data_IF_746875818174
#
_entry.id   IF_746875818174
#
_cell.length_a   1.000
_cell.length_b   1.000
_cell.length_c   1.000
_cell.angle_alpha   90.00
_cell.angle_beta   90.00
_cell.angle_gamma   90.00
#
_symmetry.space_group_name_H-M   'P 1'
#
loop_
_entity.id
_entity.type
_entity.pdbx_description
1 polymer ?
#
# COMPACT_ATOMS: atom_id res chain seq x y z
N UNK A 1 -10.03 1.76 -5.66
CA UNK A 1 -10.18 2.53 -4.84
C UNK A 1 -11.60 3.32 -4.76
N UNK A 2 -11.72 3.83 -3.86
CA UNK A 2 -12.88 4.27 -2.66
C UNK A 2 -12.95 5.79 -2.73
N UNK A 3 -13.91 6.37 -2.93
CA UNK A 3 -13.81 8.53 -3.35
C UNK A 3 -15.45 8.91 -2.62
N UNK A 4 -15.26 9.63 -1.84
CA UNK A 4 -16.55 10.65 -0.76
C UNK A 4 -17.11 10.20 -0.08
N UNK A 5 -18.13 10.22 0.98
CA UNK A 5 -17.93 9.40 1.57
C UNK A 5 -19.01 7.96 1.62
N UNK A 6 -19.04 7.37 2.30
CA UNK A 6 -19.49 5.87 2.23
C UNK A 6 -20.98 5.95 2.51
N UNK A 7 -21.80 5.25 1.54
CA UNK A 7 -23.14 5.20 1.85
C UNK A 7 -23.78 6.42 1.29
N UNK A 8 -23.47 7.67 1.39
CA UNK A 8 -23.81 9.11 0.56
C UNK A 8 -22.29 9.59 -0.65
N UNK A 9 -22.97 9.55 -1.89
CA UNK A 9 -22.54 9.75 -3.21
C UNK A 9 -21.08 9.48 -3.20
N UNK A 10 -20.39 8.67 -1.94
CA UNK A 10 -18.97 7.71 -2.60
C UNK A 10 -18.94 6.60 -3.44
N UNK A 11 -18.37 6.54 -4.03
CA UNK A 11 -17.99 5.72 -5.13
C UNK A 11 -16.97 4.92 -5.29
N UNK A 12 -17.22 3.22 -5.20
CA UNK A 12 -15.55 2.86 -5.60
C UNK A 12 -15.63 1.97 -7.04
N UNK A 13 -14.51 2.18 -7.03
CA UNK A 13 -13.82 1.91 -8.52
C UNK A 13 -13.04 0.66 -8.24
N UNK A 14 -13.02 -0.79 -9.28
CA UNK A 14 -12.16 -1.61 -9.20
C UNK A 14 -11.41 -1.68 -10.62
N UNK A 15 -10.33 -1.86 -10.84
CA UNK A 15 -10.05 -1.74 -11.79
C UNK A 15 -8.86 -2.92 -11.91
N UNK A 16 -8.33 -3.27 -13.06
CA UNK A 16 -7.27 -3.82 -13.66
C UNK A 16 -6.84 -3.67 -15.03
N UNK A 17 -5.19 -3.72 -15.36
CA UNK A 17 -4.19 -3.16 -15.73
C UNK A 17 -4.35 -4.58 -16.56
N UNK A 18 -4.90 -6.01 -16.41
CA UNK A 18 -3.95 -7.44 -17.56
C UNK A 18 -2.54 -6.73 -17.28
N UNK A 19 -1.87 -6.56 -16.21
CA UNK A 19 -0.85 -7.08 -15.76
C UNK A 19 -0.44 -7.17 -14.75
N UNK A 20 0.51 -8.14 -14.35
CA UNK A 20 0.61 -9.39 -13.26
C UNK A 20 1.75 -8.67 -12.70
N UNK A 21 2.88 -7.50 -12.78
CA UNK A 21 3.17 -7.25 -12.53
C UNK A 21 3.63 -5.67 -11.96
N UNK A 22 2.62 -4.97 -11.97
CA UNK A 22 1.99 -3.82 -11.48
C UNK A 22 0.54 -3.34 -11.56
N UNK A 23 0.85 -2.55 -10.29
CA UNK A 23 -0.33 -1.93 -10.52
C UNK A 23 -0.75 -0.46 -10.95
N UNK A 24 -0.86 -0.16 -12.88
CA UNK A 24 -1.03 0.59 -13.22
C UNK A 24 -2.71 1.03 -13.65
N UNK A 25 -3.56 0.38 -13.28
CA UNK A 25 -5.10 0.29 -13.44
C UNK A 25 -5.33 1.80 -12.67
N UNK A 26 -5.50 1.42 -10.69
CA UNK A 26 -5.28 2.16 -10.20
C UNK A 26 -4.72 3.58 -9.92
N UNK A 27 -3.65 3.48 -10.42
CA UNK A 27 -2.91 4.68 -10.78
C UNK A 27 -3.00 5.49 -11.51
N UNK A 28 -3.11 5.30 -12.80
CA UNK A 28 -4.19 6.00 -13.55
C UNK A 28 -5.27 6.81 -13.77
N UNK A 29 -6.51 5.48 -13.01
CA UNK A 29 -7.72 5.93 -12.52
C UNK A 29 -7.21 7.28 -11.55
N UNK A 30 -6.08 7.33 -10.51
CA UNK A 30 -5.96 8.28 -9.65
C UNK A 30 -5.30 9.93 -10.80
N UNK A 31 -4.41 9.44 -11.29
CA UNK A 31 -3.68 10.81 -11.69
C UNK A 31 -4.35 11.06 -13.22
N UNK A 32 -5.43 10.50 -13.43
CA UNK A 32 -6.00 11.31 -14.78
C UNK A 32 -7.45 11.68 -14.35
N UNK A 33 -8.13 11.04 -13.29
CA UNK A 33 -9.22 11.77 -12.60
C UNK A 33 -9.91 11.76 -11.11
N UNK A 34 -8.72 11.45 -10.30
CA UNK A 34 -9.24 11.28 -8.78
C UNK A 34 -8.41 12.22 -8.06
N UNK A 35 -7.18 12.23 -8.25
CA UNK A 35 -6.32 13.61 -7.39
C UNK A 35 -7.18 14.47 -7.67
N UNK A 36 -7.64 15.18 -8.06
CA UNK A 36 -8.30 16.65 -7.84
C UNK A 36 -9.58 16.70 -7.84
N UNK A 37 -10.17 16.99 -6.67
CA UNK A 37 -11.32 17.23 -6.01
C UNK A 37 -11.80 16.60 -5.62
N UNK A 38 -11.51 14.86 -5.63
CA UNK A 38 -12.12 14.08 -5.04
C UNK A 38 -11.88 13.94 -3.22
N UNK A 39 -12.64 13.40 -2.93
CA UNK A 39 -12.42 12.86 -1.53
C UNK A 39 -11.20 11.14 -1.53
N UNK A 40 -10.81 10.72 -1.16
CA UNK A 40 -9.77 9.82 -1.33
C UNK A 40 -10.11 9.08 -0.13
N UNK A 41 -10.95 7.76 0.00
CA UNK A 41 -11.16 6.99 1.47
C UNK A 41 -10.06 6.08 1.50
N UNK A 42 -9.96 5.30 0.46
CA UNK A 42 -8.87 3.92 0.33
C UNK A 42 -8.74 3.33 -0.93
N UNK A 43 -7.59 2.88 -0.83
CA UNK A 43 -6.93 2.29 -1.96
C UNK A 43 -6.66 0.56 -1.68
N UNK A 44 -7.49 -0.44 -2.28
CA UNK A 44 -7.18 -1.58 -1.88
C UNK A 44 -6.65 -2.10 -3.41
N UNK A 45 -5.61 -2.85 -3.11
CA UNK A 45 -5.24 -3.65 -4.19
C UNK A 45 -4.86 -4.85 -3.70
N UNK A 46 -4.78 -5.60 -4.91
CA UNK A 46 -4.45 -7.59 -4.18
C UNK A 46 -2.85 -7.87 -4.50
N UNK A 47 -2.88 -9.02 -4.05
CA UNK A 47 -1.32 -9.47 -4.31
C UNK A 47 -1.17 -10.73 -4.57
N UNK A 48 -1.31 -11.24 -5.99
CA UNK A 48 -1.64 -12.42 -6.24
C UNK A 48 -1.00 -14.01 -5.64
N UNK A 49 -0.01 -13.53 -5.08
CA UNK A 49 1.14 -14.55 -4.13
C UNK A 49 0.44 -15.06 -3.23
N UNK A 50 -0.37 -14.13 -2.33
CA UNK A 50 -0.57 -14.28 -0.96
C UNK A 50 0.40 -13.57 -0.10
N UNK A 51 1.27 -12.74 -0.27
CA UNK A 51 2.02 -11.64 0.21
C UNK A 51 1.57 -11.09 1.19
N UNK A 52 1.24 -10.40 2.03
CA UNK A 52 0.38 -9.58 3.00
C UNK A 52 1.64 -8.27 3.57
N UNK A 53 2.31 -8.09 3.10
CA UNK A 53 3.49 -7.60 3.26
C UNK A 53 3.46 -6.38 2.31
N UNK A 54 3.73 -5.00 2.83
CA UNK A 54 4.00 -4.09 1.24
C UNK A 54 4.81 -3.77 0.61
N UNK A 55 4.84 -4.24 -0.37
CA UNK A 55 6.28 -4.03 -1.10
C UNK A 55 7.25 -3.20 -1.35
N UNK A 56 8.77 -3.53 -1.21
CA UNK A 56 9.23 -2.61 -0.76
C UNK A 56 9.57 -1.52 -0.43
N UNK A 57 9.02 -1.82 1.01
CA UNK A 57 9.29 -1.02 2.15
C UNK A 57 10.59 0.00 2.22
N UNK A 58 11.42 0.72 2.57
CA UNK A 58 12.31 1.88 2.01
C UNK A 58 13.07 1.67 0.69
N UNK A 59 12.60 1.02 -0.72
CA UNK A 59 12.68 1.29 -2.05
C UNK A 59 11.95 2.28 -2.85
N UNK A 60 12.55 2.64 -4.07
CA UNK A 60 12.06 3.85 -4.17
C UNK A 60 10.91 3.27 -5.67
N UNK A 61 10.23 1.94 -5.52
CA UNK A 61 8.92 1.47 -6.09
C UNK A 61 8.08 0.55 -5.01
N UNK A 62 6.89 0.75 -5.24
CA UNK A 62 5.95 -0.47 -5.01
C UNK A 62 5.17 0.55 -3.76
N UNK A 63 4.26 -0.54 -3.04
CA UNK A 63 2.94 0.05 -2.10
C UNK A 63 3.63 1.28 -1.05
N UNK A 64 5.11 1.33 -0.60
CA UNK A 64 4.96 2.19 0.55
C UNK A 64 4.94 3.86 -0.74
N UNK A 65 5.87 3.58 -1.49
CA UNK A 65 6.00 5.20 -1.95
C UNK A 65 4.93 5.34 -2.76
N UNK A 66 3.96 4.64 -3.54
CA UNK A 66 2.66 4.57 -4.30
C UNK A 66 1.61 5.50 -2.95
N UNK A 67 1.69 4.91 -1.42
CA UNK A 67 0.85 5.93 -0.58
C UNK A 67 1.50 6.81 0.27
N UNK A 68 2.93 6.74 -0.09
CA UNK A 68 3.58 8.27 0.05
C UNK A 68 3.43 9.41 -1.03
N UNK A 69 3.34 9.05 -2.25
CA UNK A 69 2.76 9.68 -3.48
C UNK A 69 1.42 10.26 -3.62
N UNK A 70 0.50 9.68 -3.04
CA UNK A 70 -0.57 9.53 -2.96
C UNK A 70 -1.09 10.77 -2.12
N UNK A 71 -0.62 10.44 -0.98
CA UNK A 71 -0.91 11.22 0.60
C UNK A 71 -0.50 12.33 0.05
N UNK A 72 1.11 13.05 -0.49
CA UNK A 72 1.10 13.91 -0.72
C UNK A 72 0.28 14.84 -1.62
N UNK A 73 0.36 14.42 -3.13
CA UNK A 73 -0.27 14.85 -4.16
C UNK A 73 -1.69 15.17 -3.54
N UNK A 74 -2.36 14.68 -2.91
CA UNK A 74 -3.85 14.61 -2.39
C UNK A 74 -3.87 15.68 -1.49
N UNK A 75 -3.03 15.86 -0.39
CA UNK A 75 -3.13 16.38 1.11
C UNK A 75 -4.50 15.25 1.49
N UNK A 76 -3.83 14.07 1.79
CA UNK A 76 -5.56 13.69 2.46
C UNK A 76 -4.79 12.35 3.30
N UNK A 77 -5.33 12.01 3.97
CA UNK A 77 -5.51 10.78 5.14
C UNK A 77 -6.35 9.29 3.91
N UNK A 78 -5.29 8.41 3.52
CA UNK A 78 -6.05 7.48 2.69
C UNK A 78 -5.70 6.28 3.48
N UNK A 79 -6.63 5.79 3.63
CA UNK A 79 -6.41 4.13 3.77
C UNK A 79 -5.76 2.95 3.03
N UNK A 80 -4.86 2.78 3.24
CA UNK A 80 -4.00 1.39 2.63
C UNK A 80 -4.32 -0.03 2.49
N UNK A 81 -4.55 -0.52 1.72
CA UNK A 81 -4.51 -2.45 1.90
C UNK A 81 -4.05 -3.25 0.83
N UNK A 82 -3.76 -4.71 1.54
CA UNK A 82 -3.61 -5.53 0.41
C UNK A 82 -4.69 -6.64 0.79
N UNK A 83 -4.88 -7.07 -0.13
CA UNK A 83 -5.81 -8.37 -0.44
C UNK A 83 -5.45 -9.50 -0.86
N UNK A 84 -5.37 -10.37 0.20
CA UNK A 84 -4.69 -11.93 -0.25
C UNK A 84 -5.89 -12.75 -1.01
N UNK A 85 -5.56 -13.17 -2.06
CA UNK A 85 -6.56 -13.53 -2.60
C UNK A 85 -6.81 -15.39 -1.81
N UNK A 86 -5.71 -15.90 -1.84
CA UNK A 86 -5.88 -17.14 -0.91
C UNK A 86 -6.25 -17.29 0.48
N UNK A 87 -5.88 -16.42 1.53
CA UNK A 87 -6.54 -16.02 2.57
C UNK A 87 -7.22 -15.72 2.89
N UNK A 88 -8.03 -15.05 1.66
CA UNK A 88 -9.28 -14.29 1.98
C UNK A 88 -9.06 -12.98 2.85
N UNK A 89 -7.77 -12.86 3.63
CA UNK A 89 -7.34 -11.20 4.08
C UNK A 89 -7.08 -9.85 3.64
N UNK A 90 -7.35 -9.13 4.77
CA UNK A 90 -6.98 -7.77 4.67
C UNK A 90 -5.47 -7.32 4.99
N UNK A 91 -4.59 -6.79 4.83
CA UNK A 91 -3.74 -5.92 5.62
C UNK A 91 -3.39 -4.84 5.52
N UNK A 92 -3.57 -3.36 6.23
CA UNK A 92 -3.64 -2.17 6.01
C UNK A 92 -1.77 -1.50 6.08
N UNK A 93 -1.57 -1.20 5.79
CA UNK A 93 -0.26 0.22 5.63
C UNK A 93 -0.84 1.06 5.50
N UNK A 94 0.64 2.27 5.56
CA UNK A 94 0.78 3.80 5.43
C UNK A 94 1.78 4.36 5.01
N UNK A 95 1.73 5.10 4.57
CA UNK A 95 3.24 5.62 3.87
C UNK A 95 4.01 5.68 4.52
N UNK A 96 4.16 5.64 5.82
CA UNK A 96 5.29 5.87 6.87
C UNK A 96 5.63 4.01 7.63
N UNK A 97 4.83 2.89 6.99
CA UNK A 97 5.14 1.76 7.38
C UNK A 97 6.67 1.15 7.42
N UNK A 98 7.07 0.32 7.95
CA UNK A 98 8.35 -0.45 8.88
C UNK A 98 8.56 -1.88 8.07
N UNK A 99 9.36 -2.70 8.44
CA UNK A 99 8.79 -4.09 7.98
C UNK A 99 8.52 -4.81 9.24
N UNK A 100 9.01 -3.74 10.85
CA UNK A 100 8.75 -4.34 11.99
C UNK A 100 6.99 -3.63 12.01
N UNK A 101 6.44 -2.96 11.37
CA UNK A 101 4.80 -3.63 11.66
C UNK A 101 4.18 -4.59 11.30
N UNK A 102 4.66 -5.33 10.74
CA UNK A 102 4.44 -6.47 10.58
C UNK A 102 4.94 -7.89 10.56
N UNK A 103 4.44 -8.44 11.52
CA UNK A 103 5.15 -9.72 12.18
C UNK A 103 4.69 -10.91 10.89
N UNK A 104 6.11 -11.07 10.63
CA UNK A 104 6.69 -12.24 9.57
C UNK A 104 6.67 -13.73 10.69
N UNK A 105 5.28 -14.37 10.30
CA UNK A 105 5.86 -15.62 11.18
C UNK A 105 6.38 -16.56 9.66
N UNK A 106 7.48 -16.80 9.98
CA UNK A 106 8.51 -18.04 8.93
C UNK A 106 7.80 -18.93 10.02
N UNK A 107 7.44 -19.74 9.57
CA UNK A 107 7.54 -20.88 9.98
C UNK A 107 8.72 -21.50 10.16
N UNK A 108 9.77 -21.54 10.65
CA UNK A 108 10.83 -22.46 10.49
C UNK A 108 12.34 -20.70 10.51
N UNK A 109 12.32 -20.12 11.02
CA UNK A 109 13.10 -18.98 10.94
C UNK A 109 12.51 -17.74 11.94
N UNK A 110 13.58 -17.68 12.94
CA UNK A 110 13.34 -16.53 13.74
C UNK A 110 14.67 -15.74 13.15
N UNK A 111 13.70 -14.62 12.27
CA UNK A 111 14.54 -13.13 12.29
C UNK A 111 14.37 -12.25 12.98
N UNK A 112 15.77 -12.23 13.82
CA UNK A 112 15.79 -10.68 14.82
C UNK A 112 16.87 -9.58 14.03
N UNK A 113 15.33 -8.99 13.94
CA UNK A 113 16.48 -7.47 13.40
C UNK A 113 17.51 -7.34 14.13
N UNK A 114 19.02 -7.10 13.72
CA UNK A 114 20.01 -6.35 14.60
C UNK A 114 20.15 -5.00 14.37
N UNK A 115 19.85 -4.14 15.17
CA UNK A 115 20.42 -2.50 14.51
C UNK A 115 21.64 -2.27 14.66
N UNK A 116 22.60 -2.46 13.66
CA UNK A 116 23.74 -2.37 13.54
C UNK A 116 24.34 -0.61 13.87
N UNK A 117 24.37 -0.18 14.80
CA UNK A 117 24.95 1.57 15.19
C UNK A 117 26.75 1.55 14.88
N UNK A 118 26.83 1.80 13.41
CA UNK A 118 28.14 2.20 13.02
C UNK A 118 28.54 3.01 13.91
N UNK A 119 29.39 3.04 14.87
CA UNK A 119 30.33 4.50 15.81
C UNK A 119 31.15 5.17 14.45
N UNK A 120 31.15 6.12 14.23
CA UNK A 120 31.90 6.56 13.40
C UNK A 120 33.08 6.68 14.31
N UNK A 121 34.29 6.68 14.72
CA UNK A 121 35.27 6.89 15.40
C UNK A 121 35.69 8.66 14.82
N UNK A 122 35.56 9.73 15.94
CA UNK A 122 36.24 10.97 15.08
C UNK A 122 37.98 10.47 14.78
#
# INVERSE_FOLDING_TARGET
MQTGTEGAKGLNYLTTSHNEKSESGMVDLFNKQLKNGYTLRAFYHSHPSNVLIPSNIGGKYGDIPIAQKMTEISNQSITFGIYGPKSGEYVTFGPNSKIEDYSVNLEGFTVTATRTTKNRKK
#
